data_IF_406682312036
#
_entry.id   IF_406682312036
#
_cell.length_a   1.000
_cell.length_b   1.000
_cell.length_c   1.000
_cell.angle_alpha   90.00
_cell.angle_beta   90.00
_cell.angle_gamma   90.00
#
_symmetry.space_group_name_H-M   'P 1'
#
loop_
_entity.id
_entity.type
_entity.pdbx_description
1 polymer ?
#
# COMPACT_ATOMS: atom_id res chain seq x y z
N UNK A 1 -5.96 -10.17 20.32
CA UNK A 1 -6.91 -8.26 19.89
C UNK A 1 -8.47 -8.70 19.40
N UNK A 2 -9.29 -7.93 20.66
CA UNK A 2 -10.38 -7.86 20.16
C UNK A 2 -10.40 -6.67 19.14
N UNK A 3 -10.67 -7.11 17.81
CA UNK A 3 -10.99 -6.42 16.31
C UNK A 3 -12.35 -5.88 16.20
N UNK A 4 -12.82 -5.07 17.45
CA UNK A 4 -14.46 -4.89 17.64
C UNK A 4 -14.58 -3.72 16.53
N UNK A 5 -13.58 -2.72 15.61
CA UNK A 5 -13.45 -2.27 14.88
C UNK A 5 -13.09 -2.20 13.32
N UNK A 6 -12.40 -3.18 13.57
CA UNK A 6 -11.97 -4.04 11.74
C UNK A 6 -13.89 -4.56 11.31
N UNK A 7 -14.48 -5.38 11.71
CA UNK A 7 -15.47 -5.47 11.08
C UNK A 7 -16.11 -4.56 10.18
N UNK A 8 -16.88 -3.69 10.99
CA UNK A 8 -17.19 -2.30 10.24
C UNK A 8 -16.23 -1.71 9.61
N UNK A 9 -15.24 -1.77 9.29
CA UNK A 9 -14.56 -1.17 8.01
C UNK A 9 -14.30 -2.08 7.19
N UNK A 10 -13.95 -3.57 7.44
CA UNK A 10 -14.19 -4.26 6.22
C UNK A 10 -15.29 -4.36 5.67
N UNK A 11 -16.67 -3.98 6.16
CA UNK A 11 -17.95 -4.09 5.31
C UNK A 11 -18.01 -2.57 4.02
N UNK A 12 -17.46 -1.59 5.33
CA UNK A 12 -17.18 -0.18 4.69
C UNK A 12 -16.31 0.03 3.49
N UNK A 13 -15.19 -1.09 3.36
CA UNK A 13 -14.56 -0.88 2.22
C UNK A 13 -14.99 -2.10 0.80
N UNK A 14 -15.85 -2.94 1.66
CA UNK A 14 -16.46 -3.81 1.04
C UNK A 14 -17.41 -2.94 -0.14
N UNK A 15 -18.28 -1.92 0.82
CA UNK A 15 -19.53 -1.67 -0.35
C UNK A 15 -18.59 -0.30 -1.04
N UNK A 16 -17.43 0.35 -0.55
CA UNK A 16 -16.23 1.12 -0.86
C UNK A 16 -16.06 0.88 -2.55
N UNK A 17 -15.83 -0.61 -2.45
CA UNK A 17 -14.87 -1.61 -3.77
C UNK A 17 -16.02 -2.03 -4.52
N UNK A 18 -16.96 -2.45 -3.93
CA UNK A 18 -18.35 -2.37 -4.95
C UNK A 18 -18.34 -1.13 -5.75
N UNK A 19 -18.97 -0.04 -4.99
CA UNK A 19 -19.48 1.55 -5.00
C UNK A 19 -18.07 1.90 -6.46
N UNK A 20 -17.06 1.79 -6.59
CA UNK A 20 -16.10 1.84 -7.47
C UNK A 20 -16.32 1.09 -8.76
N UNK A 21 -16.57 -0.18 -8.43
CA UNK A 21 -16.65 -1.51 -9.48
C UNK A 21 -17.72 -0.81 -10.26
N UNK A 22 -18.90 -0.97 -9.91
CA UNK A 22 -19.73 -1.05 -10.24
C UNK A 22 -20.32 0.06 -10.84
N UNK A 23 -20.02 1.25 -9.94
CA UNK A 23 -19.97 2.82 -10.93
C UNK A 23 -19.35 2.89 -11.81
N UNK A 24 -17.96 2.34 -12.47
CA UNK A 24 -17.03 2.16 -13.42
C UNK A 24 -17.36 1.60 -14.59
N UNK A 25 -17.98 0.39 -14.38
CA UNK A 25 -18.39 -0.66 -15.41
C UNK A 25 -19.75 -0.28 -15.73
N UNK A 26 -20.30 -0.37 -15.05
CA UNK A 26 -22.15 -0.38 -15.14
C UNK A 26 -22.50 1.48 -15.68
N UNK A 27 -21.17 2.32 -15.47
CA UNK A 27 -21.66 4.00 -15.70
C UNK A 27 -22.51 4.32 -14.90
N UNK A 28 -22.49 4.36 -13.60
CA UNK A 28 -23.52 4.46 -12.64
C UNK A 28 -22.63 5.75 -11.87
N UNK A 29 -21.87 7.15 -11.96
CA UNK A 29 -21.39 8.22 -11.55
C UNK A 29 -22.19 7.61 -9.62
N UNK A 30 -23.10 8.15 -9.29
CA UNK A 30 -24.11 7.93 -8.35
C UNK A 30 -22.90 6.78 -7.56
N UNK A 31 -22.50 5.67 -7.87
CA UNK A 31 -21.92 4.63 -6.95
C UNK A 31 -20.44 5.05 -6.62
N UNK A 32 -20.05 5.73 -7.58
CA UNK A 32 -18.56 6.54 -7.36
C UNK A 32 -18.81 7.59 -6.09
N UNK A 33 -19.68 7.96 -6.80
CA UNK A 33 -20.25 8.96 -5.30
C UNK A 33 -20.10 8.57 -4.17
N UNK A 34 -20.88 7.95 -4.12
CA UNK A 34 -21.17 7.07 -2.61
C UNK A 34 -20.31 6.33 -2.47
N UNK A 35 -18.95 5.99 -2.91
CA UNK A 35 -17.88 4.81 -2.47
C UNK A 35 -16.90 5.51 -1.96
N UNK A 36 -16.89 7.43 -2.33
CA UNK A 36 -15.58 7.73 -1.38
C UNK A 36 -16.12 8.25 -0.34
N UNK A 37 -17.11 8.57 0.59
CA UNK A 37 -17.86 8.65 1.96
C UNK A 37 -17.47 7.23 2.66
N UNK A 38 -18.06 6.34 1.81
CA UNK A 38 -17.77 4.79 2.33
C UNK A 38 -16.03 5.09 3.00
N UNK A 39 -15.41 4.58 1.77
CA UNK A 39 -13.85 4.67 2.16
C UNK A 39 -13.84 5.64 3.41
N UNK A 40 -13.98 6.91 3.48
CA UNK A 40 -13.59 7.64 4.57
C UNK A 40 -14.28 6.94 5.88
N UNK A 41 -15.10 6.36 5.51
CA UNK A 41 -15.76 5.65 6.63
C UNK A 41 -14.72 4.62 7.39
N UNK A 42 -14.51 3.78 6.33
CA UNK A 42 -13.76 2.91 6.60
C UNK A 42 -12.25 2.88 7.22
N UNK A 43 -11.80 3.73 6.48
CA UNK A 43 -10.46 4.45 6.87
C UNK A 43 -10.88 4.83 8.35
N UNK A 44 -11.53 5.71 8.91
CA UNK A 44 -12.16 6.11 10.12
C UNK A 44 -11.95 4.96 10.88
N UNK A 45 -12.53 3.63 10.78
CA UNK A 45 -13.18 2.58 11.66
C UNK A 45 -12.10 1.78 11.87
N UNK A 46 -11.14 1.71 10.38
CA UNK A 46 -9.93 0.92 10.36
C UNK A 46 -8.81 1.84 11.21
N UNK A 47 -8.35 3.27 11.18
CA UNK A 47 -7.66 3.94 12.36
C UNK A 47 -8.44 3.97 13.76
N UNK A 48 -9.88 3.04 14.17
CA UNK A 48 -10.03 3.80 15.13
C UNK A 48 -9.73 1.72 15.77
N UNK A 49 -9.47 0.76 14.83
CA UNK A 49 -8.78 -0.38 15.60
C UNK A 49 -7.30 -0.46 15.57
N UNK A 50 -6.90 0.37 14.92
CA UNK A 50 -5.18 0.26 15.12
C UNK A 50 -4.95 1.23 16.33
N UNK A 51 -5.41 2.24 16.37
CA UNK A 51 -5.08 3.14 17.83
C UNK A 51 -5.63 2.46 19.13
N UNK A 52 -6.53 2.03 18.95
CA UNK A 52 -7.22 0.85 20.11
C UNK A 52 -6.36 -0.58 20.58
N UNK A 53 -6.33 -0.72 19.09
CA UNK A 53 -5.00 -2.00 19.54
C UNK A 53 -3.79 -1.63 20.15
N UNK A 54 -3.14 -0.65 19.92
CA UNK A 54 -2.01 0.09 19.38
C UNK A 54 -2.21 0.55 21.43
N UNK A 55 -2.98 1.43 21.86
CA UNK A 55 -2.93 1.24 23.01
C UNK A 55 -3.00 0.40 24.10
N UNK A 56 -3.72 -0.78 23.56
CA UNK A 56 -3.98 -1.93 24.75
C UNK A 56 -2.70 -2.58 24.44
N UNK A 57 -1.70 -2.93 23.92
CA UNK A 57 -0.36 -3.42 23.70
C UNK A 57 0.64 -2.71 23.85
N UNK A 58 0.81 -1.25 24.02
CA UNK A 58 1.69 -0.14 24.29
C UNK A 58 2.50 -0.32 23.37
N UNK A 59 2.28 -1.15 21.91
CA UNK A 59 2.99 -0.61 20.47
C UNK A 59 2.16 -0.78 19.46
N UNK A 60 3.02 -0.12 18.26
CA UNK A 60 1.79 -0.45 17.03
C UNK A 60 1.42 -1.95 16.47
N UNK A 61 0.48 -1.92 16.12
CA UNK A 61 -0.03 -3.17 15.77
C UNK A 61 0.76 -4.29 14.48
N UNK A 62 2.04 -4.11 14.56
CA UNK A 62 2.55 -4.72 12.92
C UNK A 62 4.04 -6.10 13.31
N UNK A 63 3.63 -6.57 14.73
CA UNK A 63 4.11 -7.71 15.43
C UNK A 63 4.44 -9.01 14.42
N UNK A 64 3.24 -9.06 13.49
CA UNK A 64 2.99 -10.30 12.83
C UNK A 64 2.56 -9.96 11.30
N UNK A 65 2.47 -10.49 10.53
CA UNK A 65 2.36 -10.59 8.96
C UNK A 65 0.55 -10.19 9.05
N UNK A 66 -0.64 -10.97 9.80
CA UNK A 66 -1.80 -9.68 9.57
C UNK A 66 -1.51 -8.63 9.80
N UNK A 67 -0.65 -8.70 10.87
CA UNK A 67 -1.21 -6.82 11.86
C UNK A 67 -0.59 -5.86 10.12
N UNK A 68 1.02 -6.56 9.46
CA UNK A 68 1.38 -5.49 9.22
C UNK A 68 0.67 -5.09 7.34
N UNK A 69 0.00 -6.60 7.36
CA UNK A 69 -1.02 -6.45 5.98
C UNK A 69 -1.88 -5.62 6.37
N UNK A 70 -2.70 -5.70 7.96
CA UNK A 70 -3.48 -4.56 8.10
C UNK A 70 -3.20 -3.53 7.86
N UNK A 71 -1.45 -3.12 8.64
CA UNK A 71 -1.54 -1.78 8.74
C UNK A 71 -0.86 -1.26 7.16
N UNK A 72 -0.72 -2.15 6.11
CA UNK A 72 -0.04 -1.68 5.10
C UNK A 72 -1.81 -1.53 4.48
N UNK A 73 -2.39 -2.14 4.59
CA UNK A 73 -4.14 -1.58 3.80
C UNK A 73 -4.29 -0.66 4.39
N UNK A 74 -4.57 -0.09 5.50
CA UNK A 74 -4.85 1.04 6.18
C UNK A 74 -3.98 2.28 5.64
N UNK A 75 -2.71 2.17 5.20
CA UNK A 75 -2.14 3.46 4.39
C UNK A 75 -2.17 3.57 3.44
N UNK A 76 -2.07 2.42 2.79
CA UNK A 76 -2.86 2.53 0.88
C UNK A 76 -4.21 3.00 0.81
N UNK A 77 -5.25 2.77 2.28
CA UNK A 77 -6.75 3.25 2.11
C UNK A 77 -6.43 5.14 2.06
N UNK A 78 -5.71 5.23 2.95
CA UNK A 78 -5.44 6.72 3.62
C UNK A 78 -4.97 7.54 2.30
N UNK A 79 -3.75 7.00 1.50
CA UNK A 79 -3.12 7.44 0.48
C UNK A 79 -3.93 8.00 -0.72
N UNK A 80 -4.60 6.46 -1.09
CA UNK A 80 -5.86 6.66 -2.57
C UNK A 80 -7.07 7.41 -1.67
N UNK A 81 -7.66 7.77 -0.65
CA UNK A 81 -8.52 8.84 -0.28
C UNK A 81 -8.26 10.33 -0.14
N UNK A 82 -6.73 10.38 0.27
CA UNK A 82 -6.28 11.98 0.05
C UNK A 82 -5.93 12.73 -1.69
N UNK A 83 -5.80 11.22 -2.45
CA UNK A 83 -5.68 11.82 -3.79
C UNK A 83 -6.91 11.63 -4.57
N UNK A 84 -7.74 10.90 -3.81
CA UNK A 84 -9.35 11.16 -4.46
C UNK A 84 -10.11 12.88 -4.29
N UNK A 85 -9.52 12.82 -2.58
CA UNK A 85 -9.60 14.29 -2.52
C UNK A 85 -9.28 15.35 -2.96
N UNK A 86 -7.76 14.96 -3.10
CA UNK A 86 -6.88 16.90 -3.26
C UNK A 86 -6.85 16.79 -4.75
N UNK A 87 -7.28 15.34 -5.59
CA UNK A 87 -6.66 15.26 -7.24
C UNK A 87 -7.74 15.29 -7.93
N UNK A 88 -8.92 14.99 -7.22
CA UNK A 88 -10.11 14.53 -8.08
C UNK A 88 -10.34 13.22 -8.82
N UNK A 89 -9.69 12.08 -8.27
CA UNK A 89 -9.24 10.98 -9.01
C UNK A 89 -10.19 9.47 -8.57
N UNK A 90 -11.65 9.63 -8.34
CA UNK A 90 -12.23 8.95 -7.94
C UNK A 90 -12.55 7.67 -8.78
N UNK A 91 -11.68 7.92 -9.91
CA UNK A 91 -11.39 6.50 -10.89
C UNK A 91 -10.04 5.40 -10.22
N UNK A 92 -9.66 6.05 -9.67
CA UNK A 92 -7.80 5.64 -8.99
C UNK A 92 -9.23 4.12 -7.81
N UNK A 93 -10.47 4.64 -7.40
CA UNK A 93 -10.80 3.18 -6.10
C UNK A 93 -10.91 2.07 -6.87
N UNK A 94 -12.00 2.05 -8.42
CA UNK A 94 -11.71 1.21 -8.66
C UNK A 94 -10.52 0.20 -9.28
N UNK A 95 -9.17 0.90 -9.42
CA UNK A 95 -8.26 -0.02 -9.16
C UNK A 95 -7.03 -0.09 -7.91
N UNK A 96 -7.22 0.12 -6.87
CA UNK A 96 -6.61 0.44 -5.52
C UNK A 96 -7.67 -0.04 -4.12
N UNK A 97 -9.02 0.39 -4.66
CA UNK A 97 -10.12 -0.43 -3.32
C UNK A 97 -10.14 -1.43 -3.61
N UNK A 98 -10.13 -3.08 -4.34
CA UNK A 98 -10.47 -4.32 -3.95
C UNK A 98 -9.11 -4.98 -3.86
N UNK A 99 -7.69 -4.25 -4.17
CA UNK A 99 -6.44 -4.80 -3.14
C UNK A 99 -6.60 -4.75 -1.86
N UNK A 100 -7.27 -2.98 -1.35
CA UNK A 100 -7.33 -3.13 0.02
C UNK A 100 -8.13 -3.45 0.61
N UNK A 101 -9.35 -4.10 -0.03
CA UNK A 101 -10.66 -4.69 0.56
C UNK A 101 -9.99 -6.51 0.87
N UNK A 102 -8.69 -6.64 -0.31
CA UNK A 102 -8.62 -8.32 -0.23
C UNK A 102 -7.65 -8.01 0.81
N UNK A 103 -6.63 -7.40 1.28
CA UNK A 103 -5.44 -6.88 2.10
C UNK A 103 -5.90 -7.03 3.39
N UNK A 104 -7.11 -6.30 3.52
CA UNK A 104 -7.68 -6.43 5.20
C UNK A 104 -8.26 -7.69 5.18
N UNK A 105 -8.96 -8.50 4.36
CA UNK A 105 -9.96 -9.47 4.34
C UNK A 105 -8.99 -10.39 5.00
N UNK A 106 -7.84 -10.87 4.22
CA UNK A 106 -7.02 -11.39 4.15
C UNK A 106 -5.96 -11.55 5.14
N UNK A 107 -5.66 -10.03 6.09
CA UNK A 107 -5.17 -10.09 7.52
C UNK A 107 -6.95 -10.63 8.65
N UNK A 108 -7.81 -10.15 8.10
CA UNK A 108 -8.66 -10.73 9.46
C UNK A 108 -8.75 -12.50 9.97
N UNK A 109 -8.75 -13.29 8.34
CA UNK A 109 -8.57 -14.32 8.11
C UNK A 109 -7.51 -14.75 9.17
N UNK A 110 -6.07 -14.42 8.73
CA UNK A 110 -4.80 -14.81 9.16
C UNK A 110 -4.85 -14.27 10.84
N UNK A 111 -5.51 -13.58 11.35
CA UNK A 111 -5.31 -13.05 12.41
C UNK A 111 -5.56 -14.22 13.10
N UNK A 112 -4.95 -15.16 14.30
CA UNK A 112 -4.85 -16.24 15.12
C UNK A 112 -5.03 -15.41 16.59
N UNK A 113 -5.93 -15.58 17.49
CA UNK A 113 -6.43 -15.43 18.71
C UNK A 113 -5.40 -16.04 19.57
N UNK A 114 -4.13 -15.26 19.91
CA UNK A 114 -3.24 -15.56 21.03
C UNK A 114 -2.32 -14.41 21.43
N UNK A 115 -1.68 -14.15 22.85
CA UNK A 115 -0.67 -13.39 23.24
C UNK A 115 0.40 -13.48 22.63
N UNK A 116 0.71 -12.70 21.76
CA UNK A 116 1.86 -12.65 21.14
C UNK A 116 2.96 -12.35 22.29
N UNK A 117 3.90 -12.63 22.45
CA UNK A 117 5.24 -12.22 23.34
C UNK A 117 5.95 -11.44 22.49
N UNK A 118 6.32 -10.06 22.77
CA UNK A 118 6.76 -9.26 22.04
C UNK A 118 8.31 -8.88 22.61
N UNK A 119 9.18 -9.66 21.86
CA UNK A 119 10.49 -9.55 22.26
C UNK A 119 11.16 -7.98 22.51
N UNK A 120 11.93 -7.84 23.74
CA UNK A 120 12.50 -6.53 23.96
C UNK A 120 13.04 -5.92 22.71
N UNK A 121 13.46 -6.16 21.72
CA UNK A 121 14.18 -5.20 20.62
C UNK A 121 13.21 -4.60 19.96
N UNK A 122 11.88 -5.70 19.93
CA UNK A 122 10.64 -4.68 19.11
C UNK A 122 9.82 -3.37 20.33
N UNK A 123 10.49 -3.23 21.50
CA UNK A 123 9.99 -2.52 22.20
C UNK A 123 10.50 -0.66 22.33
N UNK A 124 11.74 -0.40 21.30
CA UNK A 124 12.75 0.72 21.05
C UNK A 124 11.57 1.84 20.62
N UNK A 125 11.22 2.79 20.66
CA UNK A 125 10.86 4.52 20.07
C UNK A 125 11.14 4.33 18.64
N UNK A 126 12.35 3.94 18.14
CA UNK A 126 12.83 3.47 16.81
C UNK A 126 11.67 2.75 15.72
N UNK A 127 11.28 1.66 16.32
CA UNK A 127 10.71 0.70 15.33
C UNK A 127 9.33 1.36 15.17
N UNK A 128 8.26 2.41 15.64
CA UNK A 128 7.79 2.68 15.26
C UNK A 128 7.74 3.72 13.71
N UNK A 129 8.59 4.76 14.03
CA UNK A 129 9.48 5.60 13.02
C UNK A 129 9.66 4.23 11.64
N UNK A 130 10.56 3.91 11.88
CA UNK A 130 11.08 3.17 11.09
C UNK A 130 9.62 1.98 10.14
N UNK A 131 9.24 1.62 10.54
CA UNK A 131 8.21 0.82 9.89
C UNK A 131 6.81 1.20 9.83
N UNK A 132 7.05 2.82 9.94
CA UNK A 132 5.98 3.93 9.29
C UNK A 132 6.44 4.31 8.25
N UNK A 133 7.78 4.67 7.98
CA UNK A 133 8.41 5.10 6.47
C UNK A 133 8.52 3.94 5.83
N UNK A 134 8.48 2.76 6.12
CA UNK A 134 8.57 1.50 4.93
C UNK A 134 7.35 1.29 4.51
N UNK A 135 6.17 0.91 5.47
CA UNK A 135 4.65 0.83 4.75
C UNK A 135 4.13 1.56 4.28
N UNK A 136 4.43 3.40 4.47
CA UNK A 136 4.70 4.48 4.08
C UNK A 136 4.75 4.44 2.59
N UNK A 137 6.27 4.34 2.57
CA UNK A 137 6.55 3.78 1.02
C UNK A 137 6.11 2.93 0.12
N UNK A 138 5.77 1.43 0.74
CA UNK A 138 5.37 0.62 0.24
C UNK A 138 3.52 1.23 -0.42
N UNK A 139 2.78 1.62 0.19
CA UNK A 139 1.42 2.40 0.22
C UNK A 139 1.44 3.02 -1.05
N UNK A 140 2.24 3.58 -1.11
CA UNK A 140 2.72 5.02 -2.33
C UNK A 140 3.15 4.06 -3.42
N UNK A 141 3.96 2.95 -3.19
CA UNK A 141 3.89 2.03 -4.64
C UNK A 141 2.47 1.07 -4.98
N UNK A 142 2.21 0.73 -3.97
CA UNK A 142 0.71 0.05 -4.35
C UNK A 142 0.08 1.02 -4.62
N UNK A 143 -0.41 2.67 -4.76
CA UNK A 143 -1.38 3.27 -4.95
C UNK A 143 -0.30 3.97 -6.87
N UNK A 144 0.93 3.76 -7.39
CA UNK A 144 1.92 4.13 -7.96
C UNK A 144 1.05 2.59 -9.52
N UNK A 145 1.13 1.95 -8.65
CA UNK A 145 0.42 0.61 -9.36
C UNK A 145 -0.81 0.90 -10.08
N UNK A 146 -1.56 1.21 -8.83
CA UNK A 146 -2.93 1.05 -9.42
C UNK A 146 -3.27 2.20 -10.50
N UNK A 147 -2.55 3.95 -10.39
CA UNK A 147 -2.65 4.39 -11.10
C UNK A 147 -1.97 3.76 -12.51
N UNK A 148 -0.51 3.12 -12.67
CA UNK A 148 -0.17 2.22 -13.75
C UNK A 148 -1.08 1.68 -14.55
N UNK A 149 -1.92 1.03 -13.31
CA UNK A 149 -2.90 -0.24 -14.19
C UNK A 149 -4.13 0.79 -15.01
N UNK A 150 -4.27 1.71 -14.25
CA UNK A 150 -5.22 2.93 -14.94
C UNK A 150 -4.94 3.30 -16.13
N UNK A 151 -3.94 3.64 -16.00
CA UNK A 151 -3.09 4.74 -17.53
C UNK A 151 -2.74 3.37 -18.41
N UNK A 152 -2.80 2.13 -18.68
CA UNK A 152 -2.59 0.94 -19.22
C UNK A 152 -3.96 0.78 -19.82
N UNK A 153 -5.16 0.50 -19.01
CA UNK A 153 -6.75 0.77 -19.44
C UNK A 153 -7.06 1.69 -19.95
N UNK A 154 -6.91 2.78 -19.97
CA UNK A 154 -7.12 4.60 -20.32
C UNK A 154 -6.57 4.29 -21.95
N UNK A 155 -5.46 3.90 -21.92
CA UNK A 155 -4.55 3.78 -22.92
C UNK A 155 -5.20 2.80 -23.91
N UNK A 156 -5.39 1.83 -23.70
CA UNK A 156 -5.69 0.52 -24.43
C UNK A 156 -7.30 0.87 -25.51
N UNK A 157 -8.16 1.44 -24.34
CA UNK A 157 -9.81 1.96 -24.74
C UNK A 157 -9.42 2.82 -25.76
N UNK A 158 -8.59 4.19 -25.52
CA UNK A 158 -8.22 5.00 -26.40
C UNK A 158 -8.15 4.92 -27.68
N UNK A 159 -7.18 3.35 -28.33
CA UNK A 159 -6.56 2.83 -28.89
C UNK A 159 -7.59 2.19 -29.82
N UNK A 160 -8.70 1.55 -29.27
CA UNK A 160 -9.20 0.84 -29.53
C UNK A 160 -10.59 1.39 -29.82
N UNK A 161 -10.64 2.66 -29.98
CA UNK A 161 -11.49 3.86 -29.99
C UNK A 161 -13.30 3.21 -29.48
N UNK A 162 -13.06 2.99 -28.54
CA UNK A 162 -14.19 2.81 -27.83
C UNK A 162 -14.85 4.26 -27.36
N UNK A 163 -16.16 4.66 -27.37
CA UNK A 163 -16.51 5.39 -26.49
C UNK A 163 -16.56 5.40 -24.81
N UNK A 164 -15.73 6.62 -24.60
CA UNK A 164 -15.37 6.52 -23.00
C UNK A 164 -17.41 7.04 -22.90
N UNK A 165 -17.43 6.51 -21.62
CA UNK A 165 -18.73 6.77 -21.08
C UNK A 165 -18.72 8.17 -20.64
N UNK A 166 -20.16 8.55 -21.46
CA UNK A 166 -20.60 10.19 -20.83
C UNK A 166 -20.94 10.54 -19.74
N UNK A 167 -21.65 9.35 -19.41
CA UNK A 167 -22.19 9.69 -17.68
C UNK A 167 -21.71 9.60 -16.74
N UNK A 168 -20.04 9.41 -16.80
CA UNK A 168 -19.22 9.60 -15.71
C UNK A 168 -18.23 10.04 -15.37
N UNK A 169 -17.57 10.52 -14.03
CA UNK A 169 -16.70 11.42 -13.93
C UNK A 169 -15.22 10.81 -15.19
N UNK A 170 -15.26 11.90 -15.93
CA UNK A 170 -13.90 11.52 -16.65
C UNK A 170 -12.76 11.14 -16.52
N UNK A 171 -12.27 10.13 -17.25
CA UNK A 171 -10.72 9.27 -16.40
C UNK A 171 -10.01 10.67 -17.03
N UNK A 172 -9.05 10.71 -15.99
CA UNK A 172 -7.78 12.03 -16.12
C UNK A 172 -7.07 11.13 -17.21
N UNK A 173 -6.67 12.93 -17.97
CA UNK A 173 -5.48 12.34 -19.00
C UNK A 173 -4.42 11.54 -18.77
N UNK A 174 -4.00 10.74 -19.80
CA UNK A 174 -2.77 10.36 -19.88
C UNK A 174 -1.35 10.70 -19.01
N UNK A 175 -0.94 12.27 -19.36
CA UNK A 175 -0.41 12.85 -18.83
C UNK A 175 -0.78 12.86 -17.53
N UNK A 176 -1.96 13.04 -17.02
CA UNK A 176 -2.11 13.48 -15.42
C UNK A 176 -1.59 11.86 -14.77
N UNK A 177 -2.05 11.63 -15.37
CA UNK A 177 -1.96 9.95 -14.74
C UNK A 177 -0.28 9.63 -14.46
N UNK A 178 0.08 10.05 -15.78
CA UNK A 178 1.96 9.82 -15.71
C UNK A 178 2.64 10.72 -14.66
N UNK A 179 2.19 11.71 -14.43
CA UNK A 179 3.13 12.94 -13.58
C UNK A 179 2.56 12.63 -11.88
N UNK A 180 1.55 12.07 -12.04
CA UNK A 180 0.90 11.44 -10.68
C UNK A 180 1.70 10.50 -10.64
N UNK A 181 1.79 9.74 -11.38
CA UNK A 181 3.01 8.27 -10.79
C UNK A 181 4.25 8.36 -11.10
N UNK A 182 4.38 9.30 -11.76
CA UNK A 182 6.22 9.66 -11.31
C UNK A 182 5.86 10.27 -9.76
N UNK A 183 5.51 10.80 -9.58
CA UNK A 183 5.19 11.93 -8.09
C UNK A 183 5.04 10.35 -6.80
N UNK A 184 3.79 9.58 -7.27
CA UNK A 184 4.28 8.71 -6.30
C UNK A 184 5.67 7.63 -6.06
N UNK A 185 6.18 7.35 -7.01
CA UNK A 185 7.40 6.58 -7.22
C UNK A 185 8.05 7.33 -6.34
N UNK A 186 8.62 9.25 -6.53
CA UNK A 186 9.65 9.73 -5.86
C UNK A 186 9.52 10.14 -4.47
N UNK A 187 8.16 9.88 -4.09
CA UNK A 187 7.95 9.75 -2.53
C UNK A 187 8.25 8.80 -1.96
N UNK A 188 7.55 7.92 -2.38
CA UNK A 188 7.78 6.23 -1.97
C UNK A 188 9.06 6.07 -1.98
N UNK A 189 10.13 6.16 -3.00
CA UNK A 189 11.38 6.31 -2.99
C UNK A 189 11.99 7.02 -1.76
N UNK A 190 11.84 7.89 -1.44
CA UNK A 190 12.24 9.10 -0.44
C UNK A 190 11.81 7.88 0.62
N UNK A 191 10.50 7.85 0.98
CA UNK A 191 10.41 6.64 2.10
C UNK A 191 10.60 5.72 2.34
N UNK A 192 10.97 4.78 1.66
CA UNK A 192 12.28 3.38 1.43
C UNK A 192 13.33 3.74 1.90
N UNK A 193 13.54 4.86 1.45
CA UNK A 193 14.58 4.98 1.69
C UNK A 193 15.74 5.55 3.44
N UNK A 194 14.48 6.03 3.51
CA UNK A 194 14.31 6.75 4.97
C UNK A 194 14.50 5.68 5.83
N UNK A 195 12.98 5.02 5.61
CA UNK A 195 12.72 3.04 5.91
C UNK A 195 14.66 2.30 6.26
N UNK A 196 15.12 2.19 5.34
CA UNK A 196 16.52 1.74 5.02
C UNK A 196 17.51 2.09 6.16
N UNK A 197 17.40 3.44 6.29
CA UNK A 197 18.49 4.21 6.90
C UNK A 197 18.22 4.11 8.62
N UNK A 198 16.65 4.59 8.79
CA UNK A 198 16.07 4.22 10.12
C UNK A 198 16.16 2.97 10.66
N UNK A 199 16.28 1.67 9.83
CA UNK A 199 16.01 0.34 10.49
C UNK A 199 17.71 -0.08 10.39
N UNK A 200 18.36 0.37 9.50
CA UNK A 200 19.92 0.02 10.14
C UNK A 200 20.37 0.74 11.34
N UNK A 201 20.38 1.92 11.61
CA UNK A 201 20.12 2.48 12.93
C UNK A 201 19.46 1.67 13.82
N UNK A 202 18.49 1.28 13.59
CA UNK A 202 17.94 0.38 14.62
C UNK A 202 18.04 -0.85 15.23
N UNK A 203 18.88 -1.20 14.28
CA UNK A 203 19.73 -2.76 14.18
C UNK A 203 20.73 -2.58 14.82
N UNK A 204 21.55 -1.23 14.91
CA UNK A 204 22.96 -0.98 15.36
C UNK A 204 22.89 -0.93 16.98
N UNK A 205 21.82 -0.16 17.55
CA UNK A 205 21.11 -0.09 18.83
C UNK A 205 21.04 -1.60 19.21
N UNK A 206 20.06 -2.03 18.61
CA UNK A 206 19.49 -3.66 19.30
C UNK A 206 20.36 -4.94 18.76
N UNK A 207 21.11 -4.89 18.31
CA UNK A 207 22.01 -6.00 17.59
C UNK A 207 23.06 -5.90 17.65
N UNK A 208 23.65 -4.44 17.74
CA UNK A 208 25.64 -4.24 17.75
C UNK A 208 25.65 -4.14 15.99
N UNK A 209 25.12 -4.02 14.90
CA UNK A 209 25.15 -3.98 13.71
C UNK A 209 24.77 -3.48 12.90
N UNK A 210 24.90 -2.74 12.14
CA UNK A 210 24.02 -1.78 10.57
C UNK A 210 23.17 -2.66 9.95
N UNK A 211 23.98 -3.81 9.46
CA UNK A 211 23.61 -4.68 8.17
C UNK A 211 23.64 -6.35 8.49
N UNK A 212 22.90 -7.51 8.52
CA UNK A 212 23.29 -8.79 8.79
C UNK A 212 22.98 -8.98 7.33
N UNK A 213 22.56 -8.79 6.54
CA UNK A 213 21.92 -9.96 4.90
C UNK A 213 21.13 -10.66 5.40
N UNK A 214 20.36 -10.31 6.48
CA UNK A 214 18.87 -10.77 6.50
C UNK A 214 18.22 -10.96 5.21
N UNK A 215 17.36 -12.33 4.99
CA UNK A 215 16.35 -12.09 4.15
C UNK A 215 15.29 -10.37 3.76
N UNK A 216 15.29 -9.97 4.65
CA UNK A 216 14.37 -9.04 4.93
C UNK A 216 15.12 -7.52 4.53
N UNK A 217 16.13 -7.60 4.94
CA UNK A 217 17.31 -6.38 4.76
C UNK A 217 17.66 -6.18 2.64
N UNK A 218 17.96 -7.91 2.72
CA UNK A 218 18.16 -7.98 1.05
C UNK A 218 17.32 -7.90 0.43
N UNK A 219 15.86 -7.84 0.53
CA UNK A 219 14.77 -7.90 0.12
C UNK A 219 14.24 -6.39 0.14
N UNK A 220 15.00 -5.59 1.08
CA UNK A 220 14.50 -4.35 0.47
C UNK A 220 15.53 -3.32 0.07
N UNK A 221 16.74 -3.76 0.13
CA UNK A 221 17.69 -3.39 -0.63
C UNK A 221 17.96 -3.90 -2.27
N UNK A 222 17.29 -4.87 -2.65
CA UNK A 222 16.85 -5.24 -3.77
C UNK A 222 15.66 -4.45 -4.86
N UNK A 223 14.21 -4.21 -3.54
CA UNK A 223 13.55 -3.07 -3.91
C UNK A 223 13.99 -1.86 -4.44
N UNK A 224 15.04 -1.30 -3.53
CA UNK A 224 15.21 0.03 -3.57
C UNK A 224 16.03 0.10 -4.85
N UNK A 225 17.25 -0.69 -5.08
CA UNK A 225 17.61 -0.97 -6.31
C UNK A 225 16.70 -0.45 -7.53
N UNK A 226 16.02 -1.65 -7.69
CA UNK A 226 14.72 -1.80 -8.74
C UNK A 226 14.20 -0.79 -8.77
N UNK A 227 13.23 0.51 -7.84
CA UNK A 227 12.95 1.35 -7.69
C UNK A 227 13.54 2.98 -8.43
N UNK A 228 14.91 2.74 -7.51
CA UNK A 228 15.65 3.67 -8.40
C UNK A 228 16.28 3.91 -9.61
N UNK A 229 16.47 2.38 -10.42
CA UNK A 229 16.54 1.76 -11.79
C UNK A 229 15.55 2.47 -12.31
N UNK A 230 14.17 1.97 -12.15
CA UNK A 230 13.06 2.59 -12.63
C UNK A 230 12.75 4.37 -12.63
N UNK A 231 13.35 5.08 -11.34
CA UNK A 231 13.10 6.74 -11.52
C UNK A 231 14.11 6.97 -12.64
N UNK A 232 15.36 6.54 -12.55
CA UNK A 232 16.51 6.57 -13.49
C UNK A 232 16.12 6.61 -14.68
N UNK A 233 15.59 5.56 -15.04
CA UNK A 233 15.00 5.34 -16.58
C UNK A 233 14.07 6.48 -16.83
N UNK A 234 13.17 7.23 -16.01
CA UNK A 234 12.35 8.47 -16.12
C UNK A 234 13.28 9.71 -16.59
N UNK A 235 14.36 9.52 -15.68
CA UNK A 235 14.87 10.87 -15.79
C UNK A 235 16.02 11.12 -16.94
N UNK A 236 17.09 9.80 -16.85
CA UNK A 236 17.96 9.55 -18.18
C UNK A 236 17.40 9.38 -19.43
N UNK A 237 16.03 8.27 -19.18
CA UNK A 237 16.25 7.59 -20.65
C UNK A 237 14.78 8.39 -21.01
N UNK A 238 14.81 9.34 -20.11
CA UNK A 238 12.76 10.12 -21.12
C UNK A 238 11.99 9.01 -20.46
N UNK A 239 11.72 7.74 -20.05
CA UNK A 239 10.76 7.20 -20.26
C UNK A 239 9.65 7.86 -19.66
N UNK A 240 8.69 7.33 -20.49
CA UNK A 240 6.81 7.86 -19.95
C UNK A 240 5.93 7.32 -20.43
N UNK A 241 4.94 6.69 -19.99
CA UNK A 241 3.69 6.95 -20.19
C UNK A 241 3.63 5.32 -20.33
N UNK A 242 3.63 4.84 -21.24
CA UNK A 242 3.31 2.89 -21.32
C UNK A 242 4.57 2.63 -20.92
N UNK A 243 5.33 2.83 -21.14
CA UNK A 243 6.55 2.11 -20.67
C UNK A 243 7.26 2.38 -19.36
N UNK A 244 6.65 3.13 -18.41
CA UNK A 244 7.08 3.36 -17.18
C UNK A 244 5.82 2.93 -16.82
N UNK A 245 4.37 2.98 -17.20
CA UNK A 245 3.61 2.06 -16.04
C UNK A 245 3.40 0.91 -15.82
N UNK A 246 4.11 -0.14 -17.33
CA UNK A 246 4.65 -1.51 -17.29
C UNK A 246 5.45 -1.61 -16.67
N UNK A 247 6.57 -1.07 -16.50
CA UNK A 247 7.83 -1.29 -15.58
C UNK A 247 7.51 -0.99 -13.91
N UNK A 248 6.79 0.19 -13.81
CA UNK A 248 6.05 0.49 -12.46
C UNK A 248 5.33 -0.77 -11.96
N UNK A 249 4.68 -1.65 -13.01
CA UNK A 249 3.78 -2.79 -12.54
C UNK A 249 4.75 -4.08 -12.38
N UNK A 250 5.73 -4.18 -13.18
CA UNK A 250 6.82 -4.94 -13.22
C UNK A 250 7.65 -5.21 -11.49
N UNK A 251 8.26 -3.93 -10.92
CA UNK A 251 8.75 -3.72 -10.01
C UNK A 251 8.34 -3.91 -8.77
N UNK A 252 6.38 -3.43 -8.91
CA UNK A 252 5.47 -3.74 -8.10
C UNK A 252 5.27 -4.81 -7.48
N UNK A 253 5.49 -5.71 -8.60
CA UNK A 253 5.20 -7.52 -8.81
C UNK A 253 6.31 -8.28 -7.62
N UNK A 254 7.52 -7.51 -8.12
CA UNK A 254 8.72 -7.87 -7.12
C UNK A 254 8.63 -7.59 -5.78
N UNK A 255 7.77 -6.45 -5.41
CA UNK A 255 7.87 -6.01 -4.29
C UNK A 255 6.68 -6.81 -3.67
N UNK A 256 5.65 -7.03 -3.83
CA UNK A 256 4.65 -7.60 -3.50
C UNK A 256 5.23 -9.34 -3.56
N UNK A 257 5.92 -9.91 -4.43
CA UNK A 257 6.59 -11.26 -4.10
C UNK A 257 7.84 -11.15 -2.89
N UNK A 258 8.15 -10.08 -2.93
CA UNK A 258 9.29 -10.05 -1.76
C UNK A 258 8.92 -9.84 -0.25
N UNK A 259 7.59 -9.06 -0.26
CA UNK A 259 6.89 -9.31 0.82
C UNK A 259 6.55 -10.09 1.17
N UNK A 260 5.33 -11.12 0.58
CA UNK A 260 5.12 -12.70 1.01
C UNK A 260 5.82 -13.58 1.33
N UNK A 261 7.27 -13.63 0.37
CA UNK A 261 8.02 -14.06 0.30
C UNK A 261 8.80 -14.30 1.92
N UNK A 262 9.25 -13.29 2.37
CA UNK A 262 9.57 -13.03 3.92
C UNK A 262 9.08 -13.03 4.77
N UNK A 263 7.55 -12.73 4.37
CA UNK A 263 6.79 -12.78 5.62
C UNK A 263 6.02 -14.71 5.83
N UNK A 264 6.02 -15.24 4.48
CA UNK A 264 6.00 -16.95 4.62
C UNK A 264 7.32 -17.62 4.88
N UNK A 265 8.18 -17.16 4.00
CA UNK A 265 9.30 -18.51 3.90
C UNK A 265 10.07 -18.07 4.84
N UNK A 266 10.81 -17.09 5.37
CA UNK A 266 11.98 -16.35 5.90
C UNK A 266 11.22 -16.24 7.17
N UNK A 267 10.98 -16.94 8.61
CA UNK A 267 11.15 -16.17 9.84
C UNK A 267 12.46 -16.09 10.11
N UNK A 268 12.67 -14.83 10.16
CA UNK A 268 13.97 -14.07 10.53
C UNK A 268 13.66 -13.39 11.93
N UNK A 269 15.03 -12.91 12.31
CA UNK A 269 14.78 -11.82 13.63
C UNK A 269 13.23 -10.75 13.64
N UNK A 270 13.24 -10.43 12.49
CA UNK A 270 12.03 -9.51 12.29
C UNK A 270 10.51 -10.04 12.25
N UNK A 271 10.37 -11.65 12.02
CA UNK A 271 9.48 -12.44 12.05
C UNK A 271 9.27 -13.15 13.07
N UNK A 272 8.35 -13.02 14.09
CA UNK A 272 8.07 -13.42 15.14
C UNK A 272 7.53 -14.69 14.90
N UNK A 273 7.82 -15.84 15.50
CA UNK A 273 7.45 -16.89 14.98
C UNK A 273 6.08 -17.14 14.40
N UNK A 274 6.00 -17.33 13.47
CA UNK A 274 4.89 -18.05 12.80
C UNK A 274 4.47 -19.92 12.59
N UNK A 275 5.13 -20.00 14.14
CA UNK A 275 4.80 -21.45 14.62
C UNK A 275 3.51 -21.13 15.66
#
# INVERSE_FOLDING_TARGET
MDTIWLPPALVCYALSAAGFVVGRTANRPRWTDQAVPLLGAAVLFHTLDLVIGALKAGNIPVTNFAQSLSFLAWLTAIVSFVLMLRMRMQVLGAFVAPGVLAAVGAAMLLTRRGRLVIPDGLRSAWLPVHVTLAFLGDALFVVAAGVSLAYLVHESRLKAKRPMSSAGEPMPSLEKLDRINYRLLGWGFVMLSLAIVSGALWAEATWGHFWSWEPQESWSLITWLLYAGLLESRIAAGWRGRRAAALTLAVFTVLLGSFLSVSLLFPGKHGGSFG
#
